data_IF_920479682194
#
_entry.id   IF_920479682194
#
_cell.length_a   1.000
_cell.length_b   1.000
_cell.length_c   1.000
_cell.angle_alpha   90.00
_cell.angle_beta   90.00
_cell.angle_gamma   90.00
#
_symmetry.space_group_name_H-M   'P 1'
#
loop_
_entity.id
_entity.type
_entity.pdbx_description
1 polymer ?
#
# COMPACT_ATOMS: atom_id res chain seq x y z
N UNK A 1 3.90 -13.83 4.50
CA UNK A 1 4.99 -12.59 4.26
C UNK A 1 5.84 -12.13 5.31
N UNK A 2 6.99 -11.77 4.39
CA UNK A 2 8.10 -10.92 5.22
C UNK A 2 8.03 -9.62 5.14
N UNK A 3 7.83 -8.30 6.07
CA UNK A 3 8.12 -7.14 5.97
C UNK A 3 8.87 -6.76 6.89
N UNK A 4 9.64 -5.65 6.34
CA UNK A 4 11.13 -4.91 6.91
C UNK A 4 10.83 -3.27 6.76
N UNK A 5 10.72 -2.59 7.99
CA UNK A 5 10.58 -1.36 7.90
C UNK A 5 11.95 -0.47 8.08
N UNK A 6 11.98 0.34 7.40
CA UNK A 6 13.44 1.22 7.12
C UNK A 6 13.00 2.73 7.18
N UNK A 7 12.84 2.80 8.88
CA UNK A 7 12.61 4.45 8.99
C UNK A 7 13.42 5.30 8.27
N UNK A 8 12.88 6.60 7.93
CA UNK A 8 13.73 7.46 7.53
C UNK A 8 13.43 9.28 7.87
N UNK A 9 13.99 10.03 7.39
CA UNK A 9 13.66 11.20 8.26
C UNK A 9 12.52 11.50 7.15
N UNK A 10 11.09 12.02 7.55
CA UNK A 10 10.37 12.33 7.24
C UNK A 10 9.15 11.06 6.49
N UNK A 11 10.00 9.43 5.92
CA UNK A 11 9.66 8.73 5.35
C UNK A 11 9.92 7.29 6.03
N UNK A 12 9.07 6.44 5.80
CA UNK A 12 9.46 5.36 6.23
C UNK A 12 9.27 3.92 5.13
N UNK A 13 9.79 3.29 4.94
CA UNK A 13 9.52 2.33 3.75
C UNK A 13 9.46 1.00 4.16
N UNK A 14 7.96 0.44 4.04
CA UNK A 14 7.71 -0.39 4.23
C UNK A 14 7.76 -1.74 3.30
N UNK A 15 9.10 -2.72 3.44
CA UNK A 15 9.39 -3.40 2.14
C UNK A 15 8.72 -4.85 2.42
N UNK A 16 7.97 -4.90 1.68
CA UNK A 16 7.18 -6.77 1.93
C UNK A 16 7.42 -7.70 0.48
N UNK A 17 7.93 -8.97 1.32
CA UNK A 17 7.99 -9.97 0.39
C UNK A 17 7.19 -11.49 0.53
N UNK A 18 7.38 -12.16 -0.46
CA UNK A 18 6.41 -13.27 -0.01
C UNK A 18 5.13 -13.17 -0.45
N UNK A 19 4.53 -14.14 0.35
CA UNK A 19 2.58 -13.69 -0.07
C UNK A 19 1.87 -13.58 0.86
N UNK A 20 0.96 -11.81 0.26
CA UNK A 20 0.35 -11.65 0.88
C UNK A 20 -1.05 -11.87 1.18
N UNK A 21 -1.45 -12.51 2.19
CA UNK A 21 -2.81 -13.33 2.32
C UNK A 21 -3.41 -12.58 3.65
N UNK A 22 -4.64 -13.38 3.59
CA UNK A 22 -5.49 -12.77 4.69
C UNK A 22 -5.36 -13.28 5.98
N UNK A 23 -4.40 -14.41 6.26
CA UNK A 23 -3.51 -14.21 7.16
C UNK A 23 -2.79 -13.49 7.79
N UNK A 24 -2.22 -12.81 6.60
CA UNK A 24 -1.04 -11.39 7.24
C UNK A 24 -1.35 -9.96 7.55
N UNK A 25 -2.91 -9.89 7.09
CA UNK A 25 -3.82 -8.90 7.38
C UNK A 25 -3.30 -8.27 8.56
N UNK A 26 -3.60 -8.37 10.01
CA UNK A 26 -3.58 -8.18 10.95
C UNK A 26 -2.28 -7.70 11.13
N UNK A 27 -1.27 -8.53 10.91
CA UNK A 27 -0.12 -7.73 11.42
C UNK A 27 0.63 -6.77 10.31
N UNK A 28 -0.25 -6.92 8.80
CA UNK A 28 0.43 -5.48 7.72
C UNK A 28 -0.44 -4.66 8.37
N UNK A 29 -1.55 -4.38 8.95
CA UNK A 29 -2.33 -3.19 9.13
C UNK A 29 -1.77 -2.73 10.53
N UNK A 30 -1.67 -3.86 11.38
CA UNK A 30 -0.64 -3.04 12.75
C UNK A 30 0.98 -2.38 12.18
N UNK A 31 1.52 -3.15 11.46
CA UNK A 31 2.67 -1.93 10.93
C UNK A 31 2.55 -0.78 9.89
N UNK A 32 1.52 -0.74 9.11
CA UNK A 32 0.71 0.01 8.39
C UNK A 32 0.55 1.48 9.07
N UNK A 33 -0.08 1.28 10.51
CA UNK A 33 -0.61 2.30 11.22
C UNK A 33 0.31 2.65 12.18
N UNK A 34 1.17 1.95 12.30
CA UNK A 34 2.86 2.53 13.52
C UNK A 34 3.26 2.87 12.13
N UNK A 35 3.65 2.86 11.16
CA UNK A 35 4.27 3.59 10.03
C UNK A 35 3.83 4.79 10.16
N UNK A 36 2.44 5.06 9.77
CA UNK A 36 1.82 6.17 9.57
C UNK A 36 2.15 7.13 11.06
N UNK A 37 2.09 6.62 12.14
CA UNK A 37 1.47 7.41 13.14
C UNK A 37 3.59 8.08 13.58
N UNK A 38 4.43 7.28 12.89
CA UNK A 38 5.60 7.70 12.95
C UNK A 38 6.54 8.31 11.84
N UNK A 39 5.25 8.38 11.08
CA UNK A 39 6.41 8.99 9.98
C UNK A 39 4.93 9.74 8.89
N UNK A 40 5.32 11.10 8.67
CA UNK A 40 4.00 11.70 7.51
C UNK A 40 4.10 11.10 6.29
N UNK A 41 4.96 9.86 6.15
CA UNK A 41 5.04 10.10 4.65
C UNK A 41 5.62 8.22 4.38
N UNK A 42 5.00 7.49 4.05
CA UNK A 42 4.59 5.59 3.91
C UNK A 42 4.96 5.47 2.44
N UNK A 43 6.20 4.88 2.45
CA UNK A 43 6.55 4.08 1.00
C UNK A 43 6.10 2.52 1.12
N UNK A 44 5.48 2.03 0.20
CA UNK A 44 5.48 0.30 0.49
C UNK A 44 6.07 -0.13 -1.06
N UNK A 45 6.88 -0.58 -0.80
CA UNK A 45 7.82 -1.65 -1.55
C UNK A 45 7.57 -2.92 -1.92
N UNK A 46 6.92 -3.53 -2.60
CA UNK A 46 6.45 -4.16 -2.77
C UNK A 46 6.72 -5.58 -3.96
N UNK A 47 8.08 -4.93 -4.45
CA UNK A 47 8.53 -6.04 -5.55
C UNK A 47 8.96 -7.17 -5.17
N UNK A 48 9.34 -7.43 -3.76
CA UNK A 48 9.50 -8.68 -3.09
C UNK A 48 8.30 -9.57 -3.42
N UNK A 49 7.00 -9.44 -3.38
CA UNK A 49 6.12 -9.63 -3.22
C UNK A 49 5.97 -11.20 -4.39
N UNK A 50 5.66 -12.20 -3.78
CA UNK A 50 5.33 -13.24 -5.05
C UNK A 50 4.11 -13.74 -5.34
N UNK A 51 2.77 -13.32 -4.57
CA UNK A 51 1.57 -13.44 -4.16
C UNK A 51 0.65 -12.35 -3.61
N UNK A 52 -0.37 -12.38 -3.82
CA UNK A 52 -0.97 -11.31 -3.27
C UNK A 52 -2.60 -11.69 -3.47
N UNK A 53 -3.44 -12.40 -2.34
CA UNK A 53 -4.87 -12.50 -2.78
C UNK A 53 -5.78 -11.06 -2.64
N UNK A 54 -7.05 -11.34 -2.75
CA UNK A 54 -7.48 -9.71 -2.69
C UNK A 54 -7.79 -9.22 -1.48
N UNK A 55 -7.78 -10.17 -0.40
CA UNK A 55 -7.93 -9.49 0.88
C UNK A 55 -6.98 -8.69 1.46
N UNK A 56 -5.39 -9.29 0.76
CA UNK A 56 -4.11 -8.62 0.81
C UNK A 56 -4.28 -6.94 0.14
N UNK A 57 -4.90 -7.29 -1.19
CA UNK A 57 -4.81 -6.22 -2.01
C UNK A 57 -5.58 -5.31 -1.59
N UNK A 58 -7.03 -5.20 -0.78
CA UNK A 58 -8.02 -4.19 -0.23
C UNK A 58 -7.49 -3.80 0.66
N UNK A 59 -6.53 -4.95 1.56
CA UNK A 59 -5.92 -3.85 2.67
C UNK A 59 -4.84 -2.73 2.79
N UNK A 60 -4.29 -3.05 1.28
CA UNK A 60 -3.10 -1.57 0.70
C UNK A 60 -4.11 -0.67 0.67
N UNK A 61 -4.84 -0.93 -0.03
CA UNK A 61 -5.92 0.18 -0.50
C UNK A 61 -6.99 0.53 0.58
N UNK A 62 -7.30 0.04 1.67
CA UNK A 62 -7.81 0.66 2.88
C UNK A 62 -6.36 1.64 3.31
N UNK A 63 -5.81 1.08 3.42
CA UNK A 63 -4.57 1.73 4.03
C UNK A 63 -4.20 3.28 3.46
N UNK A 64 -3.96 3.23 2.51
CA UNK A 64 -3.63 4.22 1.07
C UNK A 64 -5.03 5.67 1.28
N UNK A 65 -6.43 4.69 1.66
CA UNK A 65 -7.58 6.13 2.25
C UNK A 65 -7.24 6.52 3.71
N UNK A 66 -6.89 5.63 4.55
CA UNK A 66 -6.63 5.91 5.59
C UNK A 66 -5.48 7.06 6.08
N UNK A 67 -4.44 6.41 5.41
CA UNK A 67 -3.42 7.73 5.40
C UNK A 67 -4.11 8.97 4.48
N UNK A 68 -4.82 9.02 3.73
CA UNK A 68 -5.02 10.39 2.97
C UNK A 68 -6.24 11.14 4.00
N UNK A 69 -6.80 10.03 4.66
CA UNK A 69 -8.18 10.78 5.95
C UNK A 69 -6.98 11.28 6.68
N UNK A 70 -5.91 11.10 7.27
CA UNK A 70 -5.17 11.31 8.25
C UNK A 70 -4.37 12.61 7.97
N UNK A 71 -4.27 13.30 6.39
CA UNK A 71 -3.68 13.75 6.03
C UNK A 71 -2.00 13.96 5.41
N UNK A 72 -2.00 12.29 5.60
CA UNK A 72 -0.62 11.49 5.40
C UNK A 72 -0.83 11.30 3.95
N UNK A 73 1.02 10.58 3.65
CA UNK A 73 0.95 10.30 2.19
C UNK A 73 1.42 8.46 2.36
N UNK A 74 0.42 7.85 1.82
CA UNK A 74 1.04 6.08 1.45
C UNK A 74 1.51 5.94 0.18
N UNK A 75 2.58 5.76 -0.45
CA UNK A 75 2.59 5.65 -1.83
C UNK A 75 2.74 4.11 -2.08
N UNK A 76 2.46 3.70 -3.11
CA UNK A 76 2.49 2.15 -3.50
C UNK A 76 2.35 2.32 -5.19
N UNK A 77 3.61 1.87 -5.40
CA UNK A 77 3.73 1.45 -7.02
C UNK A 77 3.22 0.69 -7.46
N UNK A 78 2.41 0.32 -8.13
CA UNK A 78 2.08 -1.26 -8.23
C UNK A 78 3.02 -1.40 -9.63
N UNK A 79 3.38 -0.83 -10.52
CA UNK A 79 4.10 -1.10 -11.59
C UNK A 79 5.96 -1.56 -11.42
N UNK A 80 5.79 -1.39 -9.98
CA UNK A 80 7.12 -1.98 -8.97
C UNK A 80 7.10 -3.92 -9.26
N UNK A 81 5.59 -4.24 -9.60
CA UNK A 81 5.25 -5.55 -8.84
C UNK A 81 4.25 -6.38 -10.01
N UNK A 82 4.97 -7.28 -10.89
CA UNK A 82 3.47 -7.69 -11.71
C UNK A 82 2.60 -7.90 -11.22
N UNK A 83 2.74 -9.16 -10.17
CA UNK A 83 2.01 -9.53 -8.75
C UNK A 83 1.34 -8.45 -8.44
N UNK A 84 1.43 -7.22 -8.08
CA UNK A 84 0.39 -6.76 -7.50
C UNK A 84 -0.07 -5.59 -8.90
N UNK A 85 0.30 -5.59 -9.72
CA UNK A 85 -0.52 -4.97 -11.25
C UNK A 85 -1.58 -6.15 -11.41
N UNK A 86 -0.93 -7.09 -11.58
CA UNK A 86 -1.96 -8.25 -12.07
C UNK A 86 -3.36 -8.46 -11.27
N UNK A 87 -3.53 -8.30 -10.10
CA UNK A 87 -4.15 -8.51 -8.98
C UNK A 87 -4.95 -7.54 -9.06
N UNK A 88 -4.18 -6.25 -8.97
CA UNK A 88 -5.25 -4.63 -8.99
C UNK A 88 -5.84 -4.99 -10.40
N UNK A 89 -5.44 -5.37 -11.14
CA UNK A 89 -6.53 -5.10 -13.00
C UNK A 89 -7.29 -6.25 -12.42
N UNK A 90 -6.89 -7.44 -11.92
CA UNK A 90 -8.51 -8.34 -11.78
C UNK A 90 -9.38 -7.89 -10.90
N UNK A 91 -9.19 -7.49 -9.94
CA UNK A 91 -10.14 -6.52 -9.14
C UNK A 91 -10.78 -5.45 -9.48
N UNK A 92 -10.47 -4.79 -10.96
CA UNK A 92 -10.78 -3.93 -11.12
C UNK A 92 -10.29 -2.70 -10.52
N UNK A 93 -9.48 -2.18 -9.65
CA UNK A 93 -9.12 -1.57 -8.70
C UNK A 93 -7.75 -0.84 -9.30
N UNK A 94 -7.56 -0.76 -10.77
CA UNK A 94 -6.65 0.01 -10.98
C UNK A 94 -6.78 1.55 -11.08
N UNK A 95 -8.30 2.06 -11.29
CA UNK A 95 -8.04 3.67 -11.16
C UNK A 95 -8.17 3.91 -9.58
N UNK A 96 -8.22 3.09 -8.69
CA UNK A 96 -8.08 3.39 -6.96
C UNK A 96 -7.10 3.44 -6.28
N UNK A 97 -5.61 3.09 -7.17
CA UNK A 97 -4.71 3.05 -6.48
C UNK A 97 -4.07 4.29 -7.17
N UNK A 98 -3.35 4.85 -6.22
CA UNK A 98 -2.49 5.62 -6.65
C UNK A 98 -1.14 5.64 -6.92
N UNK A 99 -0.51 5.56 -7.95
CA UNK A 99 0.80 5.08 -7.96
C UNK A 99 1.99 5.93 -7.21
N UNK A 100 1.84 7.17 -7.03
CA UNK A 100 3.34 7.35 -6.84
C UNK A 100 2.94 8.72 -5.94
N UNK A 101 3.90 8.66 -5.15
CA UNK A 101 3.85 9.65 -4.74
C UNK A 101 3.52 10.76 -5.08
N UNK A 102 3.67 11.85 -4.61
CA UNK A 102 2.94 13.02 -4.69
C UNK A 102 2.12 12.68 -5.85
N UNK A 103 1.72 12.10 -6.41
CA UNK A 103 0.64 12.68 -7.45
C UNK A 103 -0.17 12.38 -6.54
N UNK A 104 -0.98 11.97 -5.88
CA UNK A 104 -1.92 12.19 -5.51
C UNK A 104 -2.72 12.86 -5.93
N UNK A 105 -3.63 13.22 -6.61
CA UNK A 105 -4.87 13.41 -6.76
C UNK A 105 -5.41 12.72 -6.68
N UNK A 106 -5.99 12.92 -6.55
CA UNK A 106 -7.15 12.58 -6.52
C UNK A 106 -8.17 12.14 -6.56
N UNK A 107 -8.79 11.63 -6.89
CA UNK A 107 -9.68 11.79 -6.84
C UNK A 107 -10.78 11.67 -7.04
N UNK A 108 -11.12 11.56 -6.75
CA UNK A 108 -12.24 11.89 -7.54
C UNK A 108 -13.04 11.29 -7.30
N UNK A 109 -13.40 10.68 -7.91
CA UNK A 109 -13.90 11.04 -7.66
C UNK A 109 -15.22 11.16 -7.51
N UNK A 110 -15.10 11.26 -7.83
CA UNK A 110 -16.12 10.74 -7.62
C UNK A 110 -16.58 10.81 -7.86
N UNK A 111 -16.89 10.72 -8.04
CA UNK A 111 -17.47 10.50 -7.89
C UNK A 111 -17.68 10.27 -8.28
N UNK A 112 -17.78 10.38 -8.11
CA UNK A 112 -18.15 10.52 -8.54
C UNK A 112 -18.97 9.69 -8.42
#
# INVERSE_FOLDING_TARGET
MQLTRIPGDGESILSLSGELTLLDAAELKTELLQALESSPRVVIDSRGLTDIDLAGLQLLFSAQQSALARGKALSIDPASSAVLTRQIERAGLAESFVSDAGSAPPLPVEGR
#
